data_IF_560890220727
#
_entry.id   IF_560890220727
#
_cell.length_a   1.000
_cell.length_b   1.000
_cell.length_c   1.000
_cell.angle_alpha   90.00
_cell.angle_beta   90.00
_cell.angle_gamma   90.00
#
_symmetry.space_group_name_H-M   'P 1'
#
loop_
_entity.id
_entity.type
_entity.pdbx_description
1 polymer ?
#
# COMPACT_ATOMS: atom_id res chain seq x y z
N UNK A 1 22.40 -6.13 -1.62
CA UNK A 1 21.31 -5.55 -0.21
C UNK A 1 20.24 -5.76 -0.86
N UNK A 2 18.90 -6.99 -0.80
CA UNK A 2 17.99 -6.56 -1.65
C UNK A 2 16.76 -5.19 -0.82
N UNK A 3 17.00 -4.97 0.44
CA UNK A 3 16.70 -4.38 1.26
C UNK A 3 16.57 -2.65 0.78
N UNK A 4 18.01 -2.31 0.42
CA UNK A 4 18.72 -0.84 -0.39
C UNK A 4 18.22 -0.91 -1.88
N UNK A 5 17.79 -2.07 -2.35
CA UNK A 5 17.27 -1.62 -3.74
C UNK A 5 15.88 -1.31 -3.53
N UNK A 6 14.92 -1.96 -2.90
CA UNK A 6 13.58 -1.68 -2.51
C UNK A 6 13.31 -0.09 -1.79
N UNK A 7 14.10 0.34 -1.51
CA UNK A 7 14.00 1.96 -0.83
C UNK A 7 14.41 2.72 -1.51
N UNK A 8 15.16 2.42 -2.62
CA UNK A 8 16.02 2.79 -3.63
C UNK A 8 14.57 3.39 -5.18
N UNK A 9 14.05 1.81 -5.03
CA UNK A 9 13.32 1.54 -6.32
C UNK A 9 11.60 2.62 -5.55
N UNK A 10 11.75 2.52 -4.94
CA UNK A 10 10.53 3.47 -4.10
C UNK A 10 10.54 5.08 -4.68
N UNK A 11 11.67 5.65 -3.96
CA UNK A 11 12.57 6.90 -4.21
C UNK A 11 12.44 7.07 -5.44
N UNK A 12 12.73 6.54 -6.71
CA UNK A 12 13.53 6.22 -7.81
C UNK A 12 11.71 6.52 -8.77
N UNK A 13 10.77 5.69 -8.12
CA UNK A 13 9.34 5.85 -8.96
C UNK A 13 8.58 7.25 -8.20
N UNK A 14 9.57 8.08 -6.93
CA UNK A 14 9.00 9.60 -6.78
C UNK A 14 9.54 9.98 -7.24
N UNK A 15 10.67 9.98 -7.72
CA UNK A 15 11.42 10.95 -8.57
C UNK A 15 11.19 10.57 -10.28
N UNK A 16 11.13 10.16 -10.82
CA UNK A 16 11.46 10.01 -12.06
C UNK A 16 10.94 8.43 -12.66
N UNK A 17 10.66 8.20 -13.89
CA UNK A 17 10.23 6.53 -14.49
C UNK A 17 9.16 5.47 -14.48
N UNK A 18 8.60 5.93 -13.55
CA UNK A 18 6.61 5.07 -14.06
C UNK A 18 5.56 6.56 -13.91
N UNK A 19 4.54 6.44 -14.55
CA UNK A 19 3.17 7.15 -14.95
C UNK A 19 3.09 7.20 -13.35
N UNK A 20 2.47 8.62 -12.54
CA UNK A 20 2.02 8.57 -11.12
C UNK A 20 0.51 7.88 -11.40
N UNK A 21 0.28 7.77 -12.39
CA UNK A 21 -0.92 6.65 -12.12
C UNK A 21 -0.69 5.04 -11.59
N UNK A 22 0.42 4.58 -11.97
CA UNK A 22 0.95 3.35 -11.74
C UNK A 22 1.38 3.50 -10.64
N UNK A 23 1.95 4.40 -9.78
CA UNK A 23 2.91 4.54 -8.32
C UNK A 23 1.75 4.29 -7.73
N UNK A 24 0.52 5.48 -7.97
CA UNK A 24 -0.61 5.83 -7.09
C UNK A 24 -1.56 4.32 -7.15
N UNK A 25 -1.70 3.40 -7.98
CA UNK A 25 -2.97 2.02 -7.83
C UNK A 25 -1.74 1.46 -7.65
N UNK A 26 -0.37 1.08 -7.01
CA UNK A 26 0.14 0.68 -6.60
C UNK A 26 0.38 0.27 -5.00
N UNK A 27 0.28 1.79 -4.72
CA UNK A 27 0.45 2.12 -3.08
C UNK A 27 -1.05 1.96 -2.96
N UNK A 28 -2.22 1.93 -3.80
CA UNK A 28 -3.47 1.84 -3.31
C UNK A 28 -4.28 0.62 -2.88
N UNK A 29 -3.34 -0.85 -3.87
CA UNK A 29 -3.77 -1.74 -4.20
C UNK A 29 -2.69 -2.35 -2.45
N UNK A 30 -1.86 -1.83 -2.45
CA UNK A 30 -1.27 -2.20 -0.98
C UNK A 30 -1.78 -1.52 0.20
N UNK A 31 -2.34 -0.60 0.10
CA UNK A 31 -2.66 -0.21 1.20
C UNK A 31 -3.98 -0.72 1.68
N UNK A 32 -4.73 -1.55 0.35
CA UNK A 32 -5.62 -2.29 0.92
C UNK A 32 -5.81 -3.62 1.74
N UNK A 33 -4.11 -4.27 1.08
CA UNK A 33 -3.42 -5.30 1.40
C UNK A 33 -3.17 -5.65 3.17
N UNK A 34 -2.23 -4.33 3.56
CA UNK A 34 -2.00 -3.82 4.60
C UNK A 34 -2.92 -3.55 5.73
N UNK A 35 -3.98 -3.42 5.66
CA UNK A 35 -5.64 -3.26 6.02
C UNK A 35 -5.83 -4.52 6.67
N UNK A 36 -6.15 -5.71 5.39
CA UNK A 36 -6.54 -6.92 5.71
C UNK A 36 -5.78 -7.79 6.46
N UNK A 37 -6.72 -8.75 7.42
CA UNK A 37 -5.75 -9.80 7.74
C UNK A 37 -4.98 -10.67 6.90
N UNK A 38 -3.90 -11.02 6.93
CA UNK A 38 -2.93 -12.01 6.27
C UNK A 38 -3.75 -13.68 6.00
N UNK A 39 -3.95 -13.89 4.78
CA UNK A 39 -4.40 -15.29 4.28
C UNK A 39 -6.02 -15.37 4.26
N UNK A 40 -6.76 -14.15 4.02
CA UNK A 40 -8.11 -14.08 3.35
C UNK A 40 -7.65 -13.85 2.08
N UNK A 41 -8.81 -14.74 1.18
CA UNK A 41 -8.79 -14.72 -0.21
C UNK A 41 -8.89 -12.99 -0.27
N UNK A 42 -9.69 -12.13 -0.10
CA UNK A 42 -9.63 -10.88 -0.55
C UNK A 42 -8.37 -10.61 -0.74
N UNK A 43 -6.98 -10.78 0.41
CA UNK A 43 -6.04 -10.72 0.27
C UNK A 43 -4.96 -11.44 -0.52
N UNK A 44 -5.20 -12.36 -0.70
CA UNK A 44 -4.57 -13.13 -1.77
C UNK A 44 -4.75 -12.92 -3.18
N UNK A 45 -6.24 -12.56 -3.44
CA UNK A 45 -6.74 -11.81 -4.78
C UNK A 45 -6.05 -10.30 -5.19
N UNK A 46 -5.69 -9.42 -3.91
CA UNK A 46 -5.18 -8.28 -4.05
C UNK A 46 -3.64 -8.47 -4.42
N UNK A 47 -3.31 -9.26 -3.46
CA UNK A 47 -1.54 -9.54 -4.22
C UNK A 47 -1.39 -10.07 -5.09
N UNK A 48 -2.50 -11.15 -6.29
CA UNK A 48 -2.25 -11.13 -7.50
C UNK A 48 -2.46 -10.16 -8.12
N UNK A 49 -3.38 -8.93 -7.69
CA UNK A 49 -3.71 -8.03 -8.73
C UNK A 49 -2.54 -7.07 -9.05
N UNK A 50 -1.56 -6.84 -7.45
CA UNK A 50 -0.85 -6.00 -7.36
C UNK A 50 0.37 -6.75 -8.02
N UNK A 51 0.73 -8.16 -8.22
CA UNK A 51 1.72 -8.51 -9.26
C UNK A 51 1.54 -8.75 -10.91
N UNK A 52 -0.04 -8.69 -11.28
CA UNK A 52 -0.19 -9.33 -12.54
C UNK A 52 -0.99 -7.40 -13.14
N UNK A 53 -1.05 -6.79 -12.32
CA UNK A 53 -1.08 -5.00 -13.12
C UNK A 53 -0.12 -4.76 -13.30
N UNK A 54 0.08 -3.63 -14.29
CA UNK A 54 1.35 -3.20 -14.56
C UNK A 54 1.52 -1.64 -13.37
N UNK A 55 2.06 -1.98 -12.18
CA UNK A 55 1.55 -1.17 -11.44
C UNK A 55 2.61 -1.19 -10.09
N UNK A 56 3.30 -0.03 -9.44
CA UNK A 56 4.70 -0.24 -8.92
C UNK A 56 4.81 -0.71 -8.04
N UNK A 57 5.42 -1.85 -7.99
CA UNK A 57 5.25 -2.67 -6.76
C UNK A 57 5.94 -1.99 -5.52
N UNK A 58 6.94 -1.71 -5.72
CA UNK A 58 7.76 -0.65 -4.19
C UNK A 58 6.54 0.07 -3.73
N UNK A 59 6.28 1.27 -4.47
CA UNK A 59 4.79 1.47 -3.38
C UNK A 59 3.67 0.67 -3.27
N UNK A 60 3.02 -0.81 -3.37
CA UNK A 60 2.43 -1.16 -3.39
C UNK A 60 2.93 -1.64 -1.88
N UNK A 61 4.89 -2.36 -1.33
CA UNK A 61 4.97 -2.95 -0.53
C UNK A 61 4.87 -2.31 1.01
N UNK A 62 5.69 -1.17 0.34
CA UNK A 62 5.55 0.34 1.27
C UNK A 62 4.17 0.86 1.72
N UNK A 63 3.41 0.71 1.28
CA UNK A 63 1.57 0.71 1.71
C UNK A 63 0.97 -0.23 2.60
N UNK A 64 1.68 -1.27 2.10
CA UNK A 64 1.44 -2.71 2.54
C UNK A 64 2.01 -2.47 4.70
N UNK A 65 3.16 -2.17 4.82
CA UNK A 65 3.56 -1.85 5.58
C UNK A 65 3.16 -0.38 6.46
N UNK A 66 3.01 0.69 5.74
CA UNK A 66 2.88 1.75 6.73
C UNK A 66 0.59 1.50 6.75
N UNK A 67 -0.06 0.44 5.93
CA UNK A 67 -1.40 0.97 6.18
C UNK A 67 -1.56 -0.62 7.36
N UNK A 68 -0.71 -1.53 7.38
CA UNK A 68 -0.60 -2.23 8.69
C UNK A 68 -0.42 -1.66 9.98
N UNK A 69 0.60 -1.24 9.65
CA UNK A 69 0.83 -0.23 11.48
C UNK A 69 -0.47 0.76 11.45
N UNK A 70 -0.96 1.59 10.62
CA UNK A 70 -2.26 2.16 10.51
C UNK A 70 -3.63 1.50 11.07
N UNK A 71 -3.56 0.05 10.83
CA UNK A 71 -4.42 -0.48 10.85
C UNK A 71 -4.88 -0.91 12.27
N UNK A 72 -3.39 -1.64 12.64
CA UNK A 72 -2.81 -1.99 13.96
C UNK A 72 -3.33 -1.02 15.02
N UNK A 73 -2.68 0.35 14.79
CA UNK A 73 -2.96 1.62 15.37
C UNK A 73 -4.36 2.01 15.36
N UNK A 74 -5.16 2.04 14.80
CA UNK A 74 -6.74 2.17 14.41
C UNK A 74 -7.71 0.56 14.60
N UNK A 75 -7.20 -0.38 15.65
CA UNK A 75 -7.72 -1.51 15.52
C UNK A 75 -9.01 -1.90 16.39
N UNK A 76 -9.05 -0.68 17.39
CA UNK A 76 -10.43 -0.91 18.06
C UNK A 76 -11.16 -0.27 17.72
N UNK A 77 -11.18 1.08 16.71
CA UNK A 77 -12.04 1.45 15.70
C UNK A 77 -13.08 0.19 14.70
N UNK A 78 -11.45 -0.59 14.16
CA UNK A 78 -12.02 -1.22 13.08
C UNK A 78 -12.91 -2.60 13.28
N UNK A 79 -12.02 -3.22 14.73
CA UNK A 79 -12.96 -3.84 15.10
C UNK A 79 -14.59 -3.27 15.35
N UNK A 80 -14.87 -1.97 16.09
CA UNK A 80 -16.16 -1.36 15.99
C UNK A 80 -16.97 -1.57 15.48
N UNK A 81 -16.70 -0.79 14.05
CA UNK A 81 -17.52 -1.15 12.79
C UNK A 81 -17.68 -2.27 12.32
N UNK A 82 -17.27 -3.23 12.19
CA UNK A 82 -17.01 -4.28 11.99
C UNK A 82 -17.93 -4.76 13.06
N UNK A 83 -17.73 -4.93 14.29
CA UNK A 83 -18.92 -5.65 15.25
C UNK A 83 -20.34 -5.09 15.10
N UNK A 84 -20.53 -3.99 14.65
CA UNK A 84 -21.45 -3.05 14.34
C UNK A 84 -22.49 -4.04 13.22
N UNK A 85 -21.53 -3.91 11.96
CA UNK A 85 -22.02 -4.31 10.62
C UNK A 85 -22.53 -5.68 11.15
N UNK A 86 -22.04 -6.56 11.39
CA UNK A 86 -22.05 -8.07 11.42
C UNK A 86 -22.93 -8.11 12.55
N UNK A 87 -23.20 -7.52 13.63
CA UNK A 87 -23.84 -8.01 15.18
C UNK A 87 -24.57 -7.38 15.02
N UNK A 88 -24.62 -5.87 15.39
CA UNK A 88 -25.69 -5.00 15.83
C UNK A 88 -26.86 -4.54 14.83
N UNK A 89 -26.98 -5.05 13.46
CA UNK A 89 -27.73 -4.78 12.85
C UNK A 89 -28.30 -6.29 12.27
N UNK A 90 -29.87 -6.15 12.67
CA UNK A 90 -30.46 -8.00 12.74
C UNK A 90 -30.90 -7.95 11.06
N UNK A 91 -30.83 -7.26 10.51
CA UNK A 91 -31.52 -7.16 9.28
C UNK A 91 -31.15 -7.81 8.71
N UNK A 92 -29.04 -7.87 8.55
CA UNK A 92 -28.15 -8.34 7.80
C UNK A 92 -27.97 -9.75 8.36
N UNK A 93 -28.33 -10.05 9.51
CA UNK A 93 -28.25 -11.35 10.11
C UNK A 93 -28.25 -12.57 8.66
N UNK A 94 -29.74 -12.59 8.39
CA UNK A 94 -29.74 -13.68 6.95
C UNK A 94 -28.70 -13.27 6.04
N UNK A 95 -28.06 -12.39 5.58
CA UNK A 95 -27.39 -12.16 4.67
C UNK A 95 -26.03 -12.70 5.24
N UNK A 96 -25.60 -12.20 6.11
CA UNK A 96 -24.41 -13.26 7.04
C UNK A 96 -24.31 -14.55 6.75
N UNK A 97 -25.51 -15.09 7.50
CA UNK A 97 -25.77 -16.68 7.43
C UNK A 97 -26.08 -17.30 6.24
N UNK A 98 -26.68 -16.56 5.03
CA UNK A 98 -26.30 -16.80 3.67
C UNK A 98 -24.87 -17.43 2.89
N UNK A 99 -24.25 -15.86 2.96
CA UNK A 99 -23.16 -15.99 2.79
C UNK A 99 -22.02 -17.10 3.13
N UNK A 100 -22.08 -17.22 4.76
CA UNK A 100 -21.14 -18.03 5.80
C UNK A 100 -21.51 -19.04 4.89
N UNK A 101 -22.64 -19.89 4.89
CA UNK A 101 -22.51 -21.33 4.09
C UNK A 101 -22.54 -21.47 2.64
N UNK A 102 -21.70 -20.10 1.78
CA UNK A 102 -21.05 -20.28 0.14
C UNK A 102 -19.89 -21.34 0.63
N UNK A 103 -19.25 -21.99 -0.51
CA UNK A 103 -18.43 -22.74 -0.49
C UNK A 103 -17.03 -21.92 -0.29
N UNK A 104 -16.90 -20.41 -0.82
CA UNK A 104 -15.94 -19.89 -1.38
C UNK A 104 -16.03 -18.64 -0.02
N UNK A 105 -17.37 -18.00 0.15
CA UNK A 105 -17.64 -16.59 0.88
C UNK A 105 -16.48 -16.92 2.28
N UNK A 106 -16.63 -17.60 3.12
CA UNK A 106 -15.97 -18.02 4.32
C UNK A 106 -14.20 -17.95 4.08
N UNK A 107 -13.84 -18.40 2.92
CA UNK A 107 -12.54 -17.78 2.81
C UNK A 107 -12.41 -16.36 2.98
N UNK A 108 -12.77 -15.41 2.50
CA UNK A 108 -12.70 -13.91 2.40
C UNK A 108 -12.76 -13.64 4.05
N UNK A 109 -13.17 -14.72 5.12
CA UNK A 109 -13.08 -14.08 6.47
C UNK A 109 -13.97 -13.15 6.96
N UNK A 110 -14.81 -12.92 6.10
CA UNK A 110 -15.82 -11.54 6.28
C UNK A 110 -16.42 -11.45 7.78
N UNK A 111 -16.71 -12.79 8.04
CA UNK A 111 -17.58 -13.09 9.67
C UNK A 111 -16.33 -12.60 11.18
N UNK A 112 -15.20 -12.08 10.63
CA UNK A 112 -14.27 -11.63 11.52
C UNK A 112 -14.42 -10.30 11.63
N UNK A 113 -14.82 -9.21 12.75
CA UNK A 113 -15.06 -8.11 12.76
C UNK A 113 -13.98 -7.46 12.42
N UNK A 114 -12.55 -7.45 12.50
CA UNK A 114 -11.80 -6.93 12.23
C UNK A 114 -11.65 -6.83 10.26
N UNK A 115 -11.60 -8.00 9.98
CA UNK A 115 -11.96 -8.50 8.96
C UNK A 115 -12.92 -7.52 7.99
N UNK A 116 -14.21 -7.52 8.39
CA UNK A 116 -15.05 -6.72 8.08
C UNK A 116 -15.14 -5.08 7.88
N UNK A 117 -14.33 -4.98 9.03
CA UNK A 117 -14.21 -3.38 9.26
C UNK A 117 -13.25 -2.83 8.52
N UNK A 118 -11.95 -3.91 8.12
CA UNK A 118 -11.02 -3.30 7.09
C UNK A 118 -11.03 -3.26 5.75
N UNK A 119 -12.35 -4.29 5.42
CA UNK A 119 -13.04 -4.41 3.86
C UNK A 119 -13.73 -2.76 3.75
N UNK A 120 -14.87 -2.74 4.99
CA UNK A 120 -15.43 -1.39 4.75
C UNK A 120 -14.80 -0.26 4.28
N UNK A 121 -13.48 0.38 5.27
CA UNK A 121 -12.62 1.16 5.42
C UNK A 121 -11.88 1.02 4.36
N UNK A 122 -11.36 0.18 3.61
CA UNK A 122 -10.91 0.26 2.62
C UNK A 122 -11.74 0.52 1.32
N UNK A 123 -12.59 0.11 1.26
CA UNK A 123 -13.43 0.58 0.22
C UNK A 123 -13.78 2.10 0.65
N UNK A 124 -13.89 2.85 1.57
CA UNK A 124 -14.78 3.92 1.68
C UNK A 124 -12.95 5.06 1.21
N UNK A 125 -11.84 4.61 1.51
CA UNK A 125 -10.91 5.23 1.22
C UNK A 125 -9.86 4.46 0.51
N UNK A 126 -9.99 3.95 -0.38
CA UNK A 126 -9.39 3.58 -1.24
C UNK A 126 -8.59 4.63 -2.33
N UNK A 127 -10.29 5.04 -2.95
CA UNK A 127 -10.03 6.11 -3.92
C UNK A 127 -9.55 7.68 -3.57
N UNK A 128 -9.87 8.05 -2.17
CA UNK A 128 -8.95 9.03 -1.35
C UNK A 128 -7.15 8.48 -1.20
N UNK A 129 -6.70 8.02 -1.05
CA UNK A 129 -5.51 6.78 -1.30
C UNK A 129 -5.06 7.24 -2.32
N UNK A 130 -5.48 6.64 -3.37
CA UNK A 130 -4.95 6.84 -4.77
C UNK A 130 -4.99 8.23 -5.28
N UNK A 131 -6.11 9.06 -5.16
CA UNK A 131 -5.89 10.84 -5.70
C UNK A 131 -4.77 11.41 -4.84
N UNK A 132 -4.56 10.84 -3.58
CA UNK A 132 -3.51 11.42 -2.33
C UNK A 132 -2.52 11.20 -3.03
N UNK A 133 -2.28 10.01 -3.01
CA UNK A 133 -0.39 9.03 -3.63
C UNK A 133 -0.20 9.68 -5.05
N UNK A 134 -1.14 10.10 -6.19
CA UNK A 134 -1.27 10.75 -7.35
C UNK A 134 -0.75 12.27 -7.28
N UNK A 135 -1.44 13.16 -6.46
CA UNK A 135 -1.36 14.33 -6.24
C UNK A 135 0.05 14.70 -5.55
N UNK A 136 0.49 13.72 -4.38
CA UNK A 136 1.69 13.62 -3.85
C UNK A 136 3.20 13.28 -4.83
N UNK A 137 2.71 12.20 -5.79
CA UNK A 137 4.00 12.43 -6.94
C UNK A 137 3.91 13.37 -7.79
N UNK A 138 3.03 13.41 -8.00
CA UNK A 138 2.97 15.00 -8.89
C UNK A 138 3.91 16.21 -8.40
N UNK A 139 3.37 16.68 -7.69
CA UNK A 139 4.08 17.81 -6.58
C UNK A 139 5.31 17.64 -6.37
N UNK A 140 5.17 15.82 -5.51
CA UNK A 140 7.21 15.41 -5.25
C UNK A 140 7.80 16.04 -6.38
N UNK A 141 7.94 15.91 -7.81
CA UNK A 141 8.62 16.08 -8.90
C UNK A 141 8.78 17.37 -9.52
N UNK A 142 7.33 18.15 -9.38
CA UNK A 142 7.15 19.65 -9.89
C UNK A 142 7.92 20.02 -8.94
N UNK A 143 7.89 20.29 -7.29
CA UNK A 143 8.44 21.14 -6.14
C UNK A 143 9.24 20.42 -5.30
N UNK A 144 9.06 19.57 -4.88
CA UNK A 144 9.74 18.78 -3.44
C UNK A 144 10.86 17.99 -3.93
N UNK A 145 11.38 17.89 -5.12
CA UNK A 145 12.65 17.20 -5.64
C UNK A 145 13.62 18.23 -5.58
N UNK A 146 13.51 19.54 -6.10
CA UNK A 146 14.19 20.86 -6.35
C UNK A 146 14.67 21.28 -4.53
N UNK A 147 13.44 21.16 -3.63
CA UNK A 147 13.94 21.39 -2.21
C UNK A 147 14.80 20.38 -1.46
N UNK A 148 14.50 19.16 -1.98
CA UNK A 148 15.10 17.76 -0.79
C UNK A 148 16.81 17.90 -1.37
N UNK A 149 16.76 18.38 -2.74
CA UNK A 149 18.09 18.50 -3.47
C UNK A 149 19.10 19.63 -2.89
N UNK A 150 19.00 20.93 -1.91
CA UNK A 150 19.16 21.66 -1.01
C UNK A 150 19.07 21.41 0.22
N UNK A 151 18.99 20.35 0.67
CA UNK A 151 18.90 20.00 2.05
C UNK A 151 20.30 19.36 2.52
N UNK A 152 21.08 19.74 4.10
CA UNK A 152 22.33 19.64 4.23
C UNK A 152 22.80 18.09 4.02
N UNK A 153 21.97 17.61 4.48
CA UNK A 153 21.58 16.15 5.07
C UNK A 153 21.75 15.15 3.57
N UNK A 154 20.92 15.62 2.52
CA UNK A 154 21.27 15.29 1.17
C UNK A 154 22.23 15.73 0.52
N UNK A 155 23.14 16.70 0.62
CA UNK A 155 24.27 17.00 0.03
C UNK A 155 25.49 16.66 1.24
N UNK A 156 25.23 15.96 2.53
CA UNK A 156 26.19 15.16 2.72
C UNK A 156 26.04 14.04 2.51
N UNK A 157 24.43 12.85 1.69
CA UNK A 157 25.32 12.05 2.13
C UNK A 157 25.93 11.70 0.42
N UNK A 158 25.47 12.79 -0.45
CA UNK A 158 25.49 12.52 -1.80
C UNK A 158 27.03 12.97 -1.74
N UNK A 159 27.84 13.49 -1.04
CA UNK A 159 29.36 14.00 -1.08
C UNK A 159 29.49 12.73 -0.32
N UNK A 160 29.31 11.23 0.18
CA UNK A 160 30.14 10.53 1.08
C UNK A 160 30.37 9.65 -0.06
N UNK A 161 31.77 8.53 0.54
CA UNK A 161 32.13 7.46 -0.11
C UNK A 161 31.32 6.54 -0.89
N UNK A 162 29.92 6.16 0.04
CA UNK A 162 29.09 4.96 0.53
C UNK A 162 28.07 5.85 -1.44
N UNK A 163 27.58 6.95 -1.24
CA UNK A 163 26.81 7.25 -2.48
C UNK A 163 27.56 6.93 -4.19
N UNK A 164 28.85 7.44 -3.76
CA UNK A 164 29.71 6.67 -4.95
C UNK A 164 29.81 5.56 -5.27
N UNK A 165 29.60 5.06 -4.70
CA UNK A 165 29.47 3.69 -4.50
C UNK A 165 28.45 2.76 -4.96
N UNK A 166 26.92 3.32 -4.42
CA UNK A 166 25.71 2.79 -4.76
C UNK A 166 25.70 3.62 -6.84
N UNK A 167 25.94 4.90 -6.66
CA UNK A 167 25.65 5.54 -7.89
C UNK A 167 26.44 4.67 -9.40
N UNK A 168 27.74 4.08 -9.07
CA UNK A 168 28.48 3.35 -9.80
C UNK A 168 28.07 1.99 -9.96
N UNK A 169 26.95 1.23 -8.72
CA UNK A 169 26.75 -0.03 -9.49
C UNK A 169 25.65 0.15 -9.77
N UNK A 170 24.32 1.25 -9.61
CA UNK A 170 23.46 1.85 -10.10
C UNK A 170 23.81 2.19 -11.90
N UNK A 171 24.72 2.42 -12.24
CA UNK A 171 25.07 2.97 -13.66
C UNK A 171 25.67 1.53 -14.41
N UNK A 172 25.88 0.82 -13.64
CA UNK A 172 26.61 -0.92 -14.57
C UNK A 172 24.88 -1.50 -14.50
N UNK A 173 24.21 -1.46 -13.90
CA UNK A 173 22.66 -2.09 -14.06
C UNK A 173 22.20 -1.19 -14.91
N UNK A 174 22.19 -0.34 -15.34
CA UNK A 174 21.46 0.80 -16.74
C UNK A 174 21.54 0.32 -17.75
N UNK A 175 23.06 -0.70 -18.01
CA UNK A 175 24.04 -0.64 -19.21
C UNK A 175 23.66 -2.48 -19.87
N UNK A 176 23.45 -2.78 -18.66
CA UNK A 176 23.12 -4.16 -18.79
C UNK A 176 21.33 -4.75 -18.91
#
# INVERSE_FOLDING_TARGET
MFWLSFISDFFRALRSGQEPGQVSAGFSIGYLIGLMPFFSLQTVLLFALLFLLNVNLAAGFVAIFIAGFVAWLLDPLIHSLGFWVLVEIPALHGLWESLYNLPIAPLTRFYNTVSMGSILIGIITVWPVFWGMKKLVINYRDRIEARIKKWKIVQAVKSSKLYGWYEKILRIRELT
#
